data_IF_730951481264
#
_entry.id   IF_730951481264
#
_cell.length_a   1.000
_cell.length_b   1.000
_cell.length_c   1.000
_cell.angle_alpha   90.00
_cell.angle_beta   90.00
_cell.angle_gamma   90.00
#
_symmetry.space_group_name_H-M   'P 1'
#
loop_
_entity.id
_entity.type
_entity.pdbx_description
1 polymer ?
#
# COMPACT_ATOMS: atom_id res chain seq x y z
N UNK A 1 0.87 30.94 -12.78
CA UNK A 1 0.72 30.74 -11.14
C UNK A 1 0.99 28.79 -11.41
N UNK A 2 1.93 28.04 -10.72
CA UNK A 2 1.59 26.73 -10.60
C UNK A 2 0.66 25.96 -9.96
N UNK A 3 0.27 24.86 -10.47
CA UNK A 3 -0.84 23.89 -10.14
C UNK A 3 -0.80 23.34 -9.03
N UNK A 4 -0.95 23.25 -7.83
CA UNK A 4 -0.74 22.35 -6.72
C UNK A 4 -1.13 20.90 -7.47
N UNK A 5 -0.51 19.80 -7.43
CA UNK A 5 -0.75 18.67 -7.78
C UNK A 5 -0.52 17.09 -6.71
N UNK A 6 -1.73 16.79 -6.06
CA UNK A 6 -1.94 15.85 -4.89
C UNK A 6 -2.20 14.05 -5.39
N UNK A 7 -1.73 13.50 -4.85
CA UNK A 7 -2.24 12.16 -4.94
C UNK A 7 -2.07 11.80 -3.63
N UNK A 8 -3.88 11.23 -3.40
CA UNK A 8 -4.67 10.19 -2.98
C UNK A 8 -5.20 8.89 -2.68
N UNK A 9 -4.64 8.29 -2.05
CA UNK A 9 -4.66 6.60 -1.84
C UNK A 9 -5.92 6.87 -0.73
N UNK A 10 -6.82 5.59 -1.22
CA UNK A 10 -8.25 5.55 0.16
C UNK A 10 -8.12 3.81 -0.32
N UNK A 11 -8.19 3.00 1.51
CA UNK A 11 -8.73 1.89 1.67
C UNK A 11 -9.20 1.87 2.80
N UNK A 12 -10.22 1.25 3.25
CA UNK A 12 -10.77 0.87 4.48
C UNK A 12 -10.87 -0.81 5.20
N UNK A 13 -10.82 -0.77 6.48
CA UNK A 13 -10.19 -1.85 7.23
C UNK A 13 -10.17 -1.66 8.60
N UNK A 14 -9.71 -2.48 9.29
CA UNK A 14 -9.01 -2.53 10.57
C UNK A 14 -8.00 -1.54 11.04
N UNK A 15 -8.13 -1.23 11.39
CA UNK A 15 -6.63 -0.23 12.33
C UNK A 15 -6.42 -0.15 13.68
N UNK A 16 -5.05 -0.13 14.16
CA UNK A 16 -4.61 -0.01 15.09
C UNK A 16 -4.06 1.54 15.87
N UNK A 17 -4.54 2.35 16.91
CA UNK A 17 -4.04 3.54 17.20
C UNK A 17 -2.67 3.03 18.27
N UNK A 18 -1.82 3.72 18.18
CA UNK A 18 -0.77 3.90 19.18
C UNK A 18 -0.38 5.31 19.74
N UNK A 19 0.09 5.37 20.70
CA UNK A 19 0.76 6.60 21.25
C UNK A 19 2.70 6.15 20.87
N UNK A 20 3.03 6.71 20.24
CA UNK A 20 4.68 6.38 19.84
C UNK A 20 5.09 7.82 20.23
N UNK A 21 6.22 7.47 21.57
CA UNK A 21 7.20 8.56 21.87
C UNK A 21 6.56 8.29 23.71
N UNK A 22 7.52 8.98 24.41
CA UNK A 22 7.11 9.22 26.04
C UNK A 22 5.87 10.94 26.04
N UNK A 23 6.95 11.41 27.16
CA UNK A 23 5.77 12.91 27.50
C UNK A 23 6.20 13.55 26.18
N UNK A 24 4.61 13.75 25.27
CA UNK A 24 4.44 14.43 24.37
C UNK A 24 4.01 13.57 22.71
N UNK A 25 4.24 12.44 23.32
CA UNK A 25 3.72 11.29 22.15
C UNK A 25 3.10 11.61 21.04
N UNK A 26 3.03 11.24 19.63
CA UNK A 26 1.94 11.07 18.84
C UNK A 26 1.49 10.09 18.56
N UNK A 27 -0.03 10.26 18.15
CA UNK A 27 -1.20 9.13 17.84
C UNK A 27 -0.48 9.05 16.97
N UNK A 28 -0.31 7.91 16.18
CA UNK A 28 0.02 7.12 14.92
C UNK A 28 -1.33 5.46 14.48
N UNK A 29 -1.87 5.85 13.84
CA UNK A 29 -2.28 4.59 13.25
C UNK A 29 -1.38 3.55 12.31
N UNK A 30 -1.60 1.95 13.09
CA UNK A 30 -0.85 1.48 12.01
C UNK A 30 -1.70 0.05 11.65
N UNK A 31 -1.24 -0.62 10.45
CA UNK A 31 -1.43 -1.78 10.19
C UNK A 31 -1.88 -2.19 8.87
N UNK A 32 -2.44 -3.29 8.56
CA UNK A 32 -2.72 -3.89 6.77
C UNK A 32 -3.28 -2.63 6.13
N UNK A 33 -4.24 -1.85 6.99
CA UNK A 33 -5.35 -1.04 6.20
C UNK A 33 -3.92 0.01 6.12
N UNK A 34 -3.60 0.76 6.83
CA UNK A 34 -3.04 1.81 6.82
C UNK A 34 -1.68 1.98 5.91
N UNK A 35 -0.76 0.42 5.92
CA UNK A 35 -0.01 0.48 4.34
C UNK A 35 -0.55 -0.07 2.94
N UNK A 36 -2.14 -0.51 3.15
CA UNK A 36 -2.56 -0.52 1.50
C UNK A 36 -2.98 0.67 0.88
N UNK A 37 -3.72 1.72 2.07
CA UNK A 37 -3.74 3.11 2.07
C UNK A 37 -2.69 3.67 1.17
N UNK A 38 -1.58 3.64 1.91
CA UNK A 38 -0.26 4.27 1.53
C UNK A 38 0.31 3.49 0.54
N UNK A 39 0.06 2.40 -0.21
CA UNK A 39 0.46 1.61 -1.41
C UNK A 39 -0.55 2.36 -2.65
N UNK A 40 -1.66 2.79 -2.51
CA UNK A 40 -2.77 3.51 -2.97
C UNK A 40 -2.31 4.63 -3.72
N UNK A 41 -1.68 5.34 -2.88
CA UNK A 41 -1.64 6.64 -2.96
C UNK A 41 -0.07 6.84 -3.60
N UNK A 42 0.88 6.04 -3.28
CA UNK A 42 2.31 6.01 -3.98
C UNK A 42 2.33 5.35 -5.29
N UNK A 43 1.16 4.59 -5.18
CA UNK A 43 1.28 3.79 -7.24
C UNK A 43 -0.31 4.83 -8.02
N UNK A 44 -0.27 5.90 -7.09
CA UNK A 44 -1.20 6.73 -7.86
C UNK A 44 -0.77 7.81 -8.67
N UNK A 45 -1.50 8.18 -9.79
CA UNK A 45 -1.34 9.63 -10.57
C UNK A 45 -1.47 10.91 -10.10
N UNK A 46 -0.64 11.83 -9.65
CA UNK A 46 -0.87 13.05 -8.89
C UNK A 46 -2.02 13.76 -9.59
N UNK A 47 -3.18 14.05 -8.92
CA UNK A 47 -4.02 14.49 -9.33
C UNK A 47 -5.50 13.58 -9.78
N UNK A 48 -5.23 12.39 -9.08
CA UNK A 48 -5.70 11.52 -9.41
C UNK A 48 -6.16 10.63 -7.99
N UNK A 49 -7.45 9.87 -7.64
CA UNK A 49 -7.28 9.28 -6.15
C UNK A 49 -7.96 8.14 -7.16
N UNK A 50 -6.78 6.88 -6.23
CA UNK A 50 -6.31 5.82 -6.35
C UNK A 50 -7.35 4.95 -5.20
N UNK A 51 -8.28 4.21 -5.38
CA UNK A 51 -8.54 3.26 -4.33
C UNK A 51 -8.75 1.52 -4.72
N UNK A 52 -8.51 0.48 -3.51
CA UNK A 52 -8.78 -0.41 -3.53
C UNK A 52 -9.63 -1.76 -4.28
N UNK A 53 -9.79 -2.30 -4.62
CA UNK A 53 -11.24 -2.88 -5.24
C UNK A 53 -12.15 -3.12 -3.83
N UNK A 54 -12.12 -3.28 -3.01
CA UNK A 54 -12.72 -3.84 -1.72
C UNK A 54 -13.70 -2.40 -1.12
N UNK A 55 -12.79 -0.74 -1.51
CA UNK A 55 -12.93 -0.17 -0.96
C UNK A 55 -14.12 0.46 -2.57
N UNK A 56 -13.52 -0.07 -3.43
CA UNK A 56 -14.49 0.44 -4.67
C UNK A 56 -16.20 -0.59 -4.46
N UNK A 57 -16.43 -1.67 -4.31
CA UNK A 57 -17.37 -2.04 -3.49
C UNK A 57 -18.29 -1.30 -2.39
N UNK A 58 -17.57 -0.80 -1.39
CA UNK A 58 -18.21 -0.07 -1.03
C UNK A 58 -18.65 1.62 -1.13
N UNK A 59 -18.03 2.06 -2.23
CA UNK A 59 -18.32 3.32 -2.50
C UNK A 59 -19.55 2.62 -3.35
N UNK A 60 -19.77 1.93 -3.98
CA UNK A 60 -20.76 1.24 -5.36
C UNK A 60 -22.07 1.22 -4.36
N UNK A 61 -22.33 0.70 -3.18
CA UNK A 61 -22.88 0.36 -2.40
C UNK A 61 -23.29 2.00 -1.61
N UNK A 62 -22.27 2.71 -1.23
CA UNK A 62 -22.83 4.09 -0.58
C UNK A 62 -22.70 4.85 -1.32
N UNK A 63 -22.50 5.11 -2.19
CA UNK A 63 -22.40 6.05 -3.18
C UNK A 63 -22.41 6.01 -4.50
N UNK A 64 -23.72 5.55 -5.02
CA UNK A 64 -23.92 4.94 -6.59
C UNK A 64 -23.69 6.10 -7.54
N UNK A 65 -24.11 7.20 -7.53
CA UNK A 65 -23.60 7.93 -8.47
C UNK A 65 -22.48 8.74 -8.02
N UNK A 66 -21.26 8.34 -7.66
CA UNK A 66 -19.90 8.31 -7.53
C UNK A 66 -19.33 7.46 -8.79
N UNK A 67 -18.60 8.46 -9.96
CA UNK A 67 -18.14 7.19 -10.80
C UNK A 67 -16.96 6.88 -10.10
N UNK A 68 -16.74 5.28 -10.33
CA UNK A 68 -15.05 4.80 -10.18
C UNK A 68 -14.83 3.33 -10.83
N UNK A 69 -13.80 3.75 -11.84
CA UNK A 69 -13.39 2.97 -13.27
C UNK A 69 -12.47 1.91 -12.63
N UNK A 70 -12.03 0.67 -12.96
CA UNK A 70 -11.14 0.06 -13.14
C UNK A 70 -9.68 0.92 -13.48
N UNK A 71 -8.40 0.41 -12.59
CA UNK A 71 -7.97 1.02 -13.20
C UNK A 71 -6.76 -0.34 -13.85
N UNK A 72 -6.40 -0.46 -15.01
CA UNK A 72 -5.94 -1.43 -15.73
C UNK A 72 -4.24 -1.50 -15.53
N UNK A 73 -3.80 -2.92 -15.07
CA UNK A 73 -2.69 -3.08 -14.66
C UNK A 73 -2.66 -3.08 -12.88
N UNK A 74 -3.53 -2.44 -12.40
CA UNK A 74 -3.40 -3.17 -11.30
C UNK A 74 -2.08 -1.78 -10.02
N UNK A 75 -1.89 -2.95 -8.94
CA UNK A 75 -0.83 -2.23 -8.18
C UNK A 75 -0.40 -3.30 -7.39
N UNK A 76 0.83 -3.19 -7.41
CA UNK A 76 1.93 -4.59 -6.72
C UNK A 76 1.95 -3.72 -4.84
N UNK A 77 1.57 -4.09 -4.16
CA UNK A 77 1.29 -4.46 -2.83
C UNK A 77 2.02 -5.65 -2.12
N UNK A 78 3.45 -5.04 -1.23
CA UNK A 78 4.31 -5.52 -0.68
C UNK A 78 3.45 -6.94 0.16
N UNK A 79 3.83 -8.02 0.25
CA UNK A 79 3.01 -9.05 1.44
C UNK A 79 1.75 -9.29 0.56
N UNK A 80 0.77 -8.32 -0.22
CA UNK A 80 -0.19 -9.01 -0.68
C UNK A 80 -0.38 -9.72 -2.27
N UNK A 81 0.81 -9.24 -2.87
CA UNK A 81 0.91 -9.54 -4.34
C UNK A 81 0.36 -8.38 -5.42
N UNK A 82 -0.32 -8.89 -6.22
CA UNK A 82 -0.98 -8.01 -7.04
C UNK A 82 -2.57 -7.55 -6.55
N UNK A 83 -2.67 -6.86 -6.81
CA UNK A 83 -3.94 -5.63 -6.57
C UNK A 83 -5.07 -4.84 -7.48
N UNK A 84 -6.20 -5.39 -7.35
CA UNK A 84 -6.88 -4.86 -8.61
C UNK A 84 -7.60 -3.39 -8.18
N UNK A 85 -7.13 -2.40 -8.02
CA UNK A 85 -7.54 -1.05 -8.36
C UNK A 85 -8.12 -0.06 -8.98
N UNK A 86 -8.89 0.72 -8.37
CA UNK A 86 -9.83 1.43 -9.33
C UNK A 86 -9.36 3.17 -9.18
N UNK A 87 -9.57 4.08 -9.62
CA UNK A 87 -9.77 5.61 -10.15
C UNK A 87 -11.11 6.02 -9.75
N UNK A 88 -11.36 6.62 -8.49
CA UNK A 88 -12.44 7.65 -8.64
C UNK A 88 -12.07 8.49 -8.59
N UNK A 89 -13.82 9.43 -9.33
CA UNK A 89 -14.30 10.28 -9.69
C UNK A 89 -13.72 10.49 -11.27
N UNK A 90 -14.16 11.57 -11.57
CA UNK A 90 -13.95 12.13 -13.55
C UNK A 90 -12.53 12.04 -13.28
N UNK A 91 -11.63 11.37 -14.59
CA UNK A 91 -10.73 11.67 -14.59
C UNK A 91 -10.20 13.14 -15.00
N UNK A 92 -9.85 13.61 -14.10
CA UNK A 92 -9.56 15.69 -14.47
C UNK A 92 -8.11 15.35 -15.82
N UNK A 93 -8.27 15.70 -17.02
CA UNK A 93 -7.44 15.42 -18.32
C UNK A 93 -6.58 17.18 -18.72
N UNK A 94 -6.11 17.14 -17.46
CA UNK A 94 -5.05 18.22 -17.24
C UNK A 94 -3.24 17.57 -17.61
N UNK A 95 -3.69 16.87 -18.91
CA UNK A 95 -2.18 16.33 -20.12
C UNK A 95 -1.65 17.15 -20.40
N UNK A 96 -1.26 18.07 -20.20
CA UNK A 96 -0.65 19.26 -20.45
C UNK A 96 0.66 19.79 -19.39
N UNK A 97 1.44 19.19 -18.98
CA UNK A 97 3.05 19.72 -19.15
C UNK A 97 3.86 18.33 -19.07
N UNK A 98 4.98 18.16 -19.45
CA UNK A 98 6.07 17.68 -20.18
C UNK A 98 6.69 16.71 -19.20
N UNK A 99 6.70 15.37 -19.73
CA UNK A 99 8.14 14.94 -19.88
C UNK A 99 8.84 14.12 -18.71
N UNK A 100 8.94 12.91 -18.09
CA UNK A 100 9.69 12.60 -17.61
C UNK A 100 9.47 10.68 -17.31
N UNK A 101 10.24 10.31 -17.58
CA UNK A 101 10.15 8.86 -17.29
C UNK A 101 11.25 8.30 -16.31
N UNK A 102 11.10 7.34 -15.31
CA UNK A 102 11.95 7.10 -14.10
C UNK A 102 10.81 5.61 -13.95
N UNK A 103 11.70 4.52 -14.58
CA UNK A 103 11.43 2.96 -13.90
C UNK A 103 12.32 3.12 -13.22
N UNK A 104 12.71 3.16 -11.99
CA UNK A 104 13.81 2.94 -11.01
C UNK A 104 13.26 1.96 -10.16
N UNK A 105 13.35 0.57 -10.98
CA UNK A 105 13.77 -0.66 -10.18
C UNK A 105 15.31 -0.37 -9.33
N UNK A 106 15.32 -0.31 -8.09
CA UNK A 106 16.30 -0.15 -7.05
C UNK A 106 16.17 -0.41 -5.67
N UNK A 107 15.46 -0.98 -5.10
CA UNK A 107 15.83 -1.56 -3.62
C UNK A 107 16.06 -2.97 -3.49
N UNK A 108 17.19 -3.64 -4.09
CA UNK A 108 17.94 -4.50 -3.63
C UNK A 108 18.51 -4.83 -2.51
N UNK A 109 17.68 -4.99 -1.24
CA UNK A 109 18.30 -5.16 -0.18
C UNK A 109 19.43 -6.73 -0.11
N UNK A 110 20.53 -6.92 0.36
CA UNK A 110 21.19 -7.80 0.54
C UNK A 110 21.20 -9.11 0.84
N UNK A 111 21.38 -10.08 -0.67
CA UNK A 111 20.92 -11.17 -0.45
C UNK A 111 22.17 -11.65 -0.22
N UNK A 112 21.95 -12.88 1.21
CA UNK A 112 22.98 -13.90 0.90
C UNK A 112 23.93 -14.15 2.56
N UNK A 113 23.55 -14.66 3.58
CA UNK A 113 24.30 -15.71 4.10
C UNK A 113 23.51 -16.79 5.15
N UNK A 114 22.77 -17.73 4.75
CA UNK A 114 23.51 -18.73 5.06
C UNK A 114 22.49 -19.42 5.75
N UNK A 115 21.39 -20.94 5.50
CA UNK A 115 20.88 -21.71 6.37
C UNK A 115 22.33 -22.51 6.74
N UNK A 116 21.96 -23.49 8.01
CA UNK A 116 21.80 -24.50 7.99
C UNK A 116 20.98 -25.17 8.62
N UNK A 117 20.61 -25.69 8.74
CA UNK A 117 19.69 -27.63 9.66
C UNK A 117 18.87 -27.12 11.01
N UNK A 118 18.51 -27.33 10.70
CA UNK A 118 17.32 -27.72 12.31
C UNK A 118 18.04 -29.55 12.55
N UNK A 119 18.72 -29.84 13.34
CA UNK A 119 18.42 -31.21 13.75
C UNK A 119 17.83 -31.18 15.39
N UNK A 120 17.23 -31.83 15.98
CA UNK A 120 16.83 -32.21 17.06
C UNK A 120 17.71 -32.95 18.14
N UNK A 121 18.32 -32.81 19.09
CA UNK A 121 19.26 -33.72 19.91
C UNK A 121 18.44 -34.55 20.70
N UNK A 122 18.73 -36.11 20.27
CA UNK A 122 18.33 -37.19 20.77
C UNK A 122 18.70 -37.16 22.00
N UNK A 123 18.14 -37.56 23.31
CA UNK A 123 18.27 -37.80 24.41
C UNK A 123 18.35 -40.04 24.47
N UNK A 124 19.77 -40.25 24.51
CA UNK A 124 20.17 -41.59 24.69
C UNK A 124 20.74 -41.54 26.38
N UNK A 125 19.63 -42.43 27.37
CA UNK A 125 20.10 -42.15 28.80
C UNK A 125 21.34 -43.05 28.76
N UNK A 126 22.17 -42.64 30.15
CA UNK A 126 23.59 -43.66 30.47
C UNK A 126 23.12 -43.38 31.94
N UNK A 127 22.85 -44.54 32.53
CA UNK A 127 22.91 -45.01 33.80
C UNK A 127 24.59 -44.57 34.97
N UNK A 128 24.69 -44.12 36.09
CA UNK A 128 24.84 -44.53 37.09
C UNK A 128 24.38 -43.81 38.54
#
# INVERSE_FOLDING_TARGET
AARLRVRVGIHCGPAVVALVGGAGGRHTLIGDTVNVASRMESSGRPGRVQCSAAMAALLAAQAPDLPVRPRPGGALVKGKGHMETCWVGDGDDDDADGGGGGSSSEDAGPAGRGGLASQPPSLSGSSD
#
